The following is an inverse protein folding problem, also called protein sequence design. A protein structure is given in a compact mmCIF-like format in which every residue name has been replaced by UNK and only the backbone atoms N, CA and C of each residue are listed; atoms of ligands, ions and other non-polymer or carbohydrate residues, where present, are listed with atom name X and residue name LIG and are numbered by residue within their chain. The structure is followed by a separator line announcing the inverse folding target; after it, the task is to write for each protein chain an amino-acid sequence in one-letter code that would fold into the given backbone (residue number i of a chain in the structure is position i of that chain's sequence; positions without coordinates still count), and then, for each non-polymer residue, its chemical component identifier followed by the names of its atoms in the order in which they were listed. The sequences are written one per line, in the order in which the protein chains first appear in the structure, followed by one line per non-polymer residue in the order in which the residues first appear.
data_IF_160391262194
#
_entry.id   IF_160391262194
#
_cell.length_a   1.000
_cell.length_b   1.000
_cell.length_c   1.000
_cell.angle_alpha   90.00
_cell.angle_beta   90.00
_cell.angle_gamma   90.00
#
_symmetry.space_group_name_H-M   'P 1'
#
loop_
_entity.id
_entity.type
_entity.pdbx_description
1 polymer ?
#
# COMPACT_ATOMS: atom_id res chain seq x y z
N UNK A 1 -20.38 -4.01 10.91
CA UNK A 1 -19.09 -4.56 11.39
C UNK A 1 -18.77 -3.14 12.26
N UNK A 2 -18.43 -3.16 13.48
CA UNK A 2 -17.38 -2.35 14.13
C UNK A 2 -16.25 -2.47 13.38
N UNK A 3 -15.61 -0.91 13.24
CA UNK A 3 -14.45 -0.50 12.86
C UNK A 3 -13.21 -1.82 13.53
N UNK A 4 -13.04 -1.96 14.96
CA UNK A 4 -12.27 -2.81 14.81
C UNK A 4 -12.51 -4.41 14.12
N UNK A 5 -13.37 -5.18 14.15
CA UNK A 5 -13.48 -6.04 13.15
C UNK A 5 -13.28 -5.93 11.49
N UNK A 6 -13.42 -5.05 11.00
CA UNK A 6 -12.81 -4.51 9.74
C UNK A 6 -11.00 -4.36 9.66
N UNK A 7 -10.76 -3.74 10.37
CA UNK A 7 -9.13 -3.73 10.75
C UNK A 7 -8.55 -4.99 11.08
N UNK A 8 -9.37 -6.14 11.86
CA UNK A 8 -8.60 -7.50 12.25
C UNK A 8 -8.93 -8.29 11.32
N UNK A 9 -9.78 -7.73 10.13
CA UNK A 9 -9.60 -8.61 8.64
C UNK A 9 -8.70 -8.33 7.74
N UNK A 10 -8.91 -6.64 7.67
CA UNK A 10 -7.91 -6.03 6.85
C UNK A 10 -6.08 -6.18 6.80
N UNK A 11 -5.84 -6.40 8.36
CA UNK A 11 -4.11 -6.26 8.59
C UNK A 11 -3.85 -7.78 9.41
N UNK A 12 -4.74 -8.92 8.65
CA UNK A 12 -4.90 -10.17 10.00
C UNK A 12 -3.38 -10.85 8.97
N UNK A 13 -2.76 -10.68 9.74
CA UNK A 13 -1.16 -11.52 9.97
C UNK A 13 0.13 -10.80 9.86
N UNK A 14 -0.48 -9.38 10.30
CA UNK A 14 0.08 -7.91 10.11
C UNK A 14 0.84 -7.81 11.90
N UNK A 15 1.77 -7.27 11.58
CA UNK A 15 2.39 -6.96 13.66
C UNK A 15 2.30 -5.78 13.37
N UNK A 16 1.15 -5.15 13.90
CA UNK A 16 0.98 -3.33 14.14
C UNK A 16 1.05 -3.04 15.28
N UNK A 17 0.78 -1.82 15.89
CA UNK A 17 0.63 -0.76 16.38
C UNK A 17 -0.52 0.47 16.34
N UNK A 18 -1.83 0.29 17.38
CA UNK A 18 -2.10 1.43 16.78
C UNK A 18 -1.51 2.63 17.57
N UNK A 19 -1.19 3.62 16.92
CA UNK A 19 -0.81 5.05 17.53
C UNK A 19 -1.46 5.98 18.08
N UNK A 20 -2.54 5.91 16.93
CA UNK A 20 -3.31 7.19 17.64
C UNK A 20 -4.94 6.34 16.32
N UNK A 21 -6.29 7.17 16.53
CA UNK A 21 -7.12 7.02 16.16
C UNK A 21 -6.98 6.68 14.00
N UNK A 22 -5.81 7.35 13.77
CA UNK A 22 -5.60 7.83 12.17
C UNK A 22 -4.63 6.86 11.73
N UNK A 23 -3.65 6.45 12.61
CA UNK A 23 -2.61 6.31 11.82
C UNK A 23 -2.08 4.82 12.62
N UNK A 24 -1.47 4.26 12.10
CA UNK A 24 -1.02 2.32 12.09
C UNK A 24 0.54 2.80 12.07
N UNK A 25 1.30 1.87 12.63
CA UNK A 25 2.73 1.61 12.81
C UNK A 25 2.79 0.42 12.71
N UNK A 26 3.76 -0.30 11.66
CA UNK A 26 3.67 -1.65 11.05
C UNK A 26 5.04 -1.51 11.31
N UNK A 27 4.89 -3.04 12.02
CA UNK A 27 6.48 -3.77 11.64
C UNK A 27 6.87 -4.55 10.32
N UNK A 28 6.34 -5.08 9.65
CA UNK A 28 6.03 -6.11 8.40
C UNK A 28 5.54 -5.23 7.24
N UNK A 29 5.67 -5.79 6.44
CA UNK A 29 5.51 -5.10 4.95
C UNK A 29 4.99 -6.38 4.43
N UNK A 30 5.30 -7.81 4.59
CA UNK A 30 4.44 -8.63 4.43
C UNK A 30 4.02 -9.01 5.80
N UNK A 31 2.77 -9.85 5.60
CA UNK A 31 2.13 -10.65 6.01
C UNK A 31 2.48 -12.05 6.70
N UNK A 32 2.31 -12.62 7.23
CA UNK A 32 3.08 -14.06 7.68
C UNK A 32 2.98 -14.99 6.74
N UNK A 33 2.02 -15.32 5.93
CA UNK A 33 1.60 -16.12 4.98
C UNK A 33 2.14 -15.37 3.36
N UNK A 34 2.43 -14.05 3.51
CA UNK A 34 2.67 -13.90 2.40
C UNK A 34 1.51 -13.53 1.46
N UNK A 35 0.14 -13.20 2.06
CA UNK A 35 -0.84 -13.43 1.41
C UNK A 35 -1.46 -11.77 1.33
N UNK A 36 -0.77 -11.05 1.65
CA UNK A 36 -1.13 -9.98 1.85
C UNK A 36 0.31 -8.84 1.88
N UNK A 37 0.78 -7.70 1.03
CA UNK A 37 1.73 -6.60 1.64
C UNK A 37 1.35 -5.33 1.70
N UNK A 38 2.02 -4.89 2.33
CA UNK A 38 1.82 -3.11 2.48
C UNK A 38 3.48 -2.19 1.85
N UNK A 39 3.23 -1.14 1.08
CA UNK A 39 4.11 -0.74 0.34
C UNK A 39 3.86 0.92 0.45
N UNK A 40 4.90 1.43 1.11
CA UNK A 40 4.69 2.70 1.27
C UNK A 40 5.40 3.29 -0.23
N UNK A 41 4.52 4.31 -0.67
CA UNK A 41 4.01 4.97 -2.09
C UNK A 41 4.35 6.10 -2.17
N UNK A 42 4.34 6.81 -2.75
CA UNK A 42 4.64 8.45 -3.24
C UNK A 42 2.90 8.42 -3.19
N UNK A 43 2.42 9.78 -2.73
CA UNK A 43 0.95 9.90 -2.74
C UNK A 43 0.63 10.68 -3.95
N UNK A 44 1.64 11.17 -5.06
CA UNK A 44 1.36 11.36 -5.89
C UNK A 44 1.13 10.12 -7.28
N UNK A 45 1.67 9.08 -6.55
CA UNK A 45 1.22 7.76 -7.78
C UNK A 45 -0.33 7.51 -7.37
N UNK A 46 -0.94 8.01 -6.93
CA UNK A 46 -2.31 8.18 -6.73
C UNK A 46 -3.17 8.66 -6.82
N UNK A 47 -4.77 8.84 -7.76
CA UNK A 47 -5.43 9.66 -8.01
C UNK A 47 -6.69 9.37 -7.60
N UNK A 48 -7.26 9.81 -6.85
CA UNK A 48 -9.03 9.19 -6.44
C UNK A 48 -10.21 10.24 -7.26
N UNK A 49 -10.80 9.11 -7.27
CA UNK A 49 -12.33 9.45 -8.01
C UNK A 49 -13.62 9.18 -7.41
N UNK A 50 -14.68 9.63 -7.37
CA UNK A 50 -15.59 9.34 -6.54
C UNK A 50 -16.71 8.18 -7.43
N UNK A 51 -16.74 7.45 -6.94
CA UNK A 51 -17.74 5.83 -7.65
C UNK A 51 -18.84 6.49 -7.30
N UNK A 52 -19.77 5.21 -8.35
CA UNK A 52 -21.28 6.01 -8.68
C UNK A 52 -22.47 5.72 -7.11
N UNK A 53 -21.48 5.13 -6.29
CA UNK A 53 -22.28 5.08 -4.95
C UNK A 53 -21.97 6.35 -3.70
N UNK A 54 -21.16 7.03 -3.95
CA UNK A 54 -20.97 8.25 -3.33
C UNK A 54 -19.10 7.89 -2.59
N UNK A 55 -18.75 6.84 -3.32
CA UNK A 55 -17.64 6.07 -2.19
C UNK A 55 -16.16 6.86 -3.22
N UNK A 56 -15.08 7.36 -2.06
CA UNK A 56 -14.02 7.79 -2.68
C UNK A 56 -13.51 6.13 -3.44
N UNK A 57 -13.42 5.81 -4.39
CA UNK A 57 -11.99 4.86 -4.75
C UNK A 57 -10.78 5.49 -5.24
N UNK A 58 -9.66 4.55 -5.47
CA UNK A 58 -8.19 4.96 -5.84
C UNK A 58 -7.93 4.06 -7.17
N UNK A 59 -6.65 4.77 -7.83
CA UNK A 59 -6.04 4.05 -9.20
C UNK A 59 -4.51 4.58 -8.29
N UNK A 60 -3.99 3.55 -8.13
CA UNK A 60 -2.75 3.22 -8.30
C UNK A 60 -2.15 3.19 -9.68
N UNK A 61 -1.01 3.98 -10.21
CA UNK A 61 -0.46 4.32 -11.18
C UNK A 61 0.95 3.26 -10.75
N UNK A 62 1.21 2.15 -11.94
CA UNK A 62 2.17 1.15 -11.79
C UNK A 62 3.20 1.58 -12.78
N UNK A 63 3.52 2.28 -14.04
CA UNK A 63 4.17 2.93 -14.80
C UNK A 63 3.00 3.56 -15.69
N UNK A 64 3.51 3.97 -16.90
CA UNK A 64 2.79 4.63 -18.06
C UNK A 64 1.76 4.14 -18.56
N UNK A 65 1.59 3.02 -18.38
CA UNK A 65 0.43 2.13 -19.40
C UNK A 65 0.03 1.39 -18.43
N UNK A 66 0.25 1.00 -17.73
CA UNK A 66 -0.78 0.45 -16.75
C UNK A 66 -0.70 0.97 -14.80
N UNK A 67 -2.12 0.62 -14.50
CA UNK A 67 -2.55 0.82 -13.32
C UNK A 67 -3.33 -0.10 -12.00
N UNK A 68 -3.71 -0.02 -11.19
CA UNK A 68 -4.31 -0.90 -10.55
C UNK A 68 -5.77 -0.16 -10.10
N UNK A 69 -6.70 -0.79 -9.76
CA UNK A 69 -8.41 0.42 -9.30
C UNK A 69 -7.93 -0.59 -7.83
N UNK A 70 -7.89 0.57 -6.49
CA UNK A 70 -7.58 0.22 -5.19
C UNK A 70 -9.36 0.34 -4.35
N UNK A 71 -9.56 -0.50 -3.53
CA UNK A 71 -11.03 -0.40 -2.93
C UNK A 71 -10.27 0.85 -1.86
N UNK A 72 -11.58 1.36 -1.57
CA UNK A 72 -11.28 2.73 -0.44
C UNK A 72 -10.35 2.09 0.74
N UNK A 73 -11.00 0.86 1.39
CA UNK A 73 -9.66 0.45 2.51
C UNK A 73 -8.03 0.28 1.59
N UNK A 74 -8.18 -0.20 0.81
CA UNK A 74 -6.58 -0.43 0.46
C UNK A 74 -5.55 0.85 0.44
N UNK A 75 -5.89 2.16 0.23
CA UNK A 75 -5.40 3.72 0.59
C UNK A 75 -5.49 3.95 1.65
N UNK A 76 -4.39 4.37 1.91
CA UNK A 76 -4.65 4.73 3.29
C UNK A 76 -3.21 5.49 4.17
N UNK A 77 -3.08 6.53 5.04
CA UNK A 77 -1.56 6.95 5.78
C UNK A 77 -1.52 6.04 6.86
N UNK A 78 -0.06 6.11 7.11
CA UNK A 78 0.25 5.13 8.13
C UNK A 78 0.93 6.14 8.90
N UNK A 79 2.22 5.79 10.30
CA UNK A 79 3.16 6.38 11.03
C UNK A 79 3.53 7.12 10.01
N UNK A 80 4.36 6.60 9.36
CA UNK A 80 6.39 6.31 8.66
C UNK A 80 5.54 6.76 7.14
N UNK A 81 4.10 7.50 6.53
CA UNK A 81 3.91 7.64 5.06
C UNK A 81 2.51 7.28 4.49
N UNK A 82 2.32 7.40 3.68
CA UNK A 82 1.49 6.47 2.75
C UNK A 82 1.52 5.31 2.40
N UNK A 83 0.45 4.48 2.65
CA UNK A 83 0.37 3.02 2.12
C UNK A 83 -0.66 2.31 1.33
N UNK A 84 -0.25 1.47 0.48
CA UNK A 84 -0.99 0.71 -0.20
C UNK A 84 -1.27 -0.71 0.43
N UNK A 85 -2.42 -1.15 0.91
CA UNK A 85 -2.58 -3.10 1.38
C UNK A 85 -2.91 -3.32 -0.16
N UNK A 86 -2.02 -4.66 -0.29
CA UNK A 86 -2.42 -5.24 -1.67
C UNK A 86 -2.69 -6.62 -0.86
N UNK A 87 -3.67 -7.29 -1.39
CA UNK A 87 -3.73 -8.69 -1.51
C UNK A 87 -3.62 -9.64 -2.51
N UNK A 88 -3.04 -11.31 -2.43
CA UNK A 88 -2.66 -12.06 -3.82
C UNK A 88 -4.12 -12.13 -4.59
N UNK A 89 -5.12 -12.31 -3.72
CA UNK A 89 -6.34 -13.02 -4.76
C UNK A 89 -6.76 -11.85 -5.30
N UNK A 90 -6.64 -10.52 -5.13
CA UNK A 90 -7.44 -9.73 -5.95
C UNK A 90 -6.39 -8.46 -6.60
N UNK A 91 -5.12 -8.90 -6.45
CA UNK A 91 -4.31 -8.44 -7.25
C UNK A 91 -4.82 -8.44 -8.77
N UNK A 92 -4.73 -7.50 -9.19
CA UNK A 92 -4.69 -7.11 -10.76
C UNK A 92 -4.46 -5.71 -11.54
N UNK A 93 -3.48 -5.96 -12.41
CA UNK A 93 -3.59 -5.19 -13.26
C UNK A 93 -3.87 -4.60 -14.45
N UNK A 94 -4.31 -3.23 -14.60
CA UNK A 94 -5.12 -3.50 -15.77
C UNK A 94 -4.73 -2.18 -16.74
N UNK A 95 -4.55 -2.13 -17.76
CA UNK A 95 -3.92 -1.25 -18.71
C UNK A 95 -4.66 0.44 -18.77
N UNK A 96 -4.08 1.19 -18.33
CA UNK A 96 -4.47 2.06 -18.71
C UNK A 96 -4.81 3.02 -20.14
N UNK A 97 -6.11 3.31 -19.82
CA UNK A 97 -6.74 4.11 -21.22
C UNK A 97 -5.81 4.92 -21.83
N UNK A 98 -5.32 6.12 -21.03
CA UNK A 98 -4.29 7.05 -21.69
C UNK A 98 -2.83 6.97 -21.26
N UNK A 99 -1.33 7.14 -21.62
CA UNK A 99 -0.82 7.23 -21.11
C UNK A 99 -0.20 8.15 -19.81
N UNK A 100 0.00 7.94 -18.29
CA UNK A 100 0.61 8.51 -17.32
C UNK A 100 2.21 8.72 -17.51
N UNK A 101 1.83 10.46 -18.31
CA UNK A 101 3.05 11.19 -18.53
C UNK A 101 3.72 11.30 -17.73
N UNK A 102 3.55 11.30 -16.07
CA UNK A 102 5.00 11.69 -14.94
C UNK A 102 5.38 10.51 -14.76
N UNK A 103 5.06 8.68 -15.49
CA UNK A 103 5.21 7.87 -14.86
C UNK A 103 6.32 7.54 -15.46
N UNK A 104 7.33 6.72 -15.29
CA UNK A 104 8.57 5.71 -15.81
C UNK A 104 7.70 4.71 -17.11
N UNK A 105 8.42 4.55 -18.12
CA UNK A 105 7.89 3.95 -19.54
C UNK A 105 7.79 2.33 -18.92
N UNK A 106 8.16 1.78 -17.84
CA UNK A 106 7.67 0.05 -17.29
C UNK A 106 8.21 0.37 -15.96
N UNK A 107 7.06 -0.34 -15.38
CA UNK A 107 7.05 -0.35 -14.17
C UNK A 107 7.81 -1.65 -13.34
N UNK A 108 8.02 -1.76 -11.94
CA UNK A 108 8.18 -2.28 -11.24
C UNK A 108 7.56 -3.26 -10.14
N UNK A 109 6.27 -3.42 -10.46
CA UNK A 109 5.42 -3.42 -9.85
C UNK A 109 4.01 -4.48 -10.76
N UNK A 110 4.16 -5.15 -11.47
CA UNK A 110 3.04 -5.71 -12.63
C UNK A 110 2.82 -7.46 -12.51
N UNK A 111 3.72 -7.74 -11.42
CA UNK A 111 2.93 -9.19 -11.09
C UNK A 111 3.33 -8.87 -9.46
N UNK A 112 2.67 -9.87 -8.56
CA UNK A 112 2.48 -10.00 -7.81
C UNK A 112 3.70 -10.30 -6.62
N UNK A 113 4.72 -11.10 -7.57
CA UNK A 113 5.60 -11.53 -7.17
C UNK A 113 6.71 -10.14 -7.22
N UNK A 114 6.46 -9.52 -7.80
CA UNK A 114 7.33 -7.52 -7.53
C UNK A 114 7.18 -6.80 -6.57
N UNK A 115 5.62 -7.04 -6.36
CA UNK A 115 5.00 -6.14 -4.87
C UNK A 115 5.62 -6.64 -3.97
N UNK A 116 5.74 -8.35 -4.26
CA UNK A 116 5.90 -9.11 -2.73
C UNK A 116 7.35 -8.59 -2.73
N UNK A 117 8.25 -8.22 -3.56
CA UNK A 117 9.65 -8.54 -3.51
C UNK A 117 9.85 -7.11 -3.32
N UNK A 118 9.25 -5.89 -3.51
CA UNK A 118 9.25 -4.46 -2.94
C UNK A 118 8.89 -4.38 -1.49
N UNK A 119 8.12 -5.01 -1.13
CA UNK A 119 7.68 -5.65 -0.30
C UNK A 119 8.69 -5.78 0.98
N UNK A 120 9.20 -6.68 0.63
CA UNK A 120 10.44 -7.93 1.31
C UNK A 120 11.53 -6.54 1.51
N UNK A 121 12.30 -5.70 0.20
CA UNK A 121 12.77 -4.96 0.29
C UNK A 121 12.80 -3.56 1.54
N UNK A 122 11.34 -2.84 1.33
CA UNK A 122 10.82 -2.29 2.63
C UNK A 122 10.76 -2.76 3.58
N UNK A 123 10.70 -3.88 3.84
CA UNK A 123 10.99 -4.29 5.23
C UNK A 123 12.64 -4.35 5.88
N UNK A 124 12.93 -4.78 4.89
CA UNK A 124 14.95 -4.62 5.51
C UNK A 124 14.72 -3.26 5.48
N UNK A 125 15.07 -2.39 4.95
CA UNK A 125 15.05 -0.77 4.99
C UNK A 125 14.30 -0.64 6.34
N UNK A 126 13.18 -1.00 6.82
CA UNK A 126 13.10 -0.78 8.14
C UNK A 126 13.25 -1.53 9.32
N UNK A 127 13.57 -2.44 8.99
CA UNK A 127 14.54 -2.91 10.29
C UNK A 127 15.85 -2.66 10.74
N UNK A 128 16.72 -2.35 9.16
CA UNK A 128 17.84 -1.62 9.40
C UNK A 128 17.67 0.39 10.17
N UNK A 129 16.43 1.18 9.71
CA UNK A 129 16.05 2.44 9.78
C UNK A 129 15.94 2.44 11.45
N UNK A 130 15.37 1.53 11.93
CA UNK A 130 15.16 2.11 13.14
C UNK A 130 16.54 2.24 14.18
N UNK A 131 17.38 3.12 13.08
CA UNK A 131 18.34 3.74 14.15
C UNK A 131 18.55 4.80 13.60
N UNK A 132 17.84 5.23 12.60
CA UNK A 132 17.94 6.90 11.96
C UNK A 132 17.15 8.29 12.03
N UNK A 133 16.11 7.55 13.09
CA UNK A 133 15.19 8.82 13.89
C UNK A 133 15.57 8.52 15.93
N UNK A 134 16.83 8.25 15.87
CA UNK A 134 17.03 9.38 17.73
C UNK A 134 16.71 10.46 17.64
N UNK A 135 16.03 10.52 18.31
CA UNK A 135 16.39 12.17 18.52
C UNK A 135 17.15 12.10 19.61
N UNK A 136 18.15 12.98 18.95
CA UNK A 136 19.70 13.05 20.69
C UNK A 136 18.98 14.51 21.35
N UNK A 137 18.65 13.57 22.60
CA UNK A 137 18.68 15.02 24.13
C UNK A 137 19.73 15.59 23.86
#
# INVERSE_FOLDING_TARGET
MSTTSFNDYRFKGFKYQDQSHKYWDFKQQVNDDESKVLIRISPDNVFSYMGNKGWTNYVLKLDRDHCMFLKNWQYFEGYYGTYILLDKIYFKVADAREPFEDMVSQGDMLTWNDALDIAKEQQKIISEDNLVLVAKD
#
